data_IF_719152417495
#
_entry.id   IF_719152417495
#
_cell.length_a   1.000
_cell.length_b   1.000
_cell.length_c   1.000
_cell.angle_alpha   90.00
_cell.angle_beta   90.00
_cell.angle_gamma   90.00
#
_symmetry.space_group_name_H-M   'P 1'
#
loop_
_entity.id
_entity.type
_entity.pdbx_description
1 polymer ?
#
# COMPACT_ATOMS: atom_id res chain seq x y z
N UNK A 1 -71.72 15.48 -18.69
CA UNK A 1 -72.49 14.74 -19.45
C UNK A 1 -71.84 14.26 -20.62
N UNK A 2 -71.77 13.58 -21.67
CA UNK A 2 -71.49 13.79 -22.80
C UNK A 2 -72.65 13.39 -23.54
N UNK A 3 -72.96 14.18 -25.11
CA UNK A 3 -73.66 12.99 -26.23
C UNK A 3 -72.61 12.63 -26.89
N UNK A 4 -72.55 11.25 -27.68
CA UNK A 4 -71.68 10.98 -29.13
C UNK A 4 -72.65 11.90 -30.29
N UNK A 5 -72.35 11.39 -31.56
CA UNK A 5 -71.32 10.65 -32.42
C UNK A 5 -71.95 10.75 -33.44
N UNK A 6 -71.32 10.17 -34.71
CA UNK A 6 -71.27 9.32 -35.94
C UNK A 6 -70.68 10.81 -37.08
N UNK A 7 -70.49 10.33 -38.47
CA UNK A 7 -70.11 9.85 -38.76
C UNK A 7 -69.18 9.17 -40.26
N UNK A 8 -68.80 8.02 -40.22
CA UNK A 8 -68.16 7.84 -41.89
C UNK A 8 -66.85 8.96 -42.90
N UNK A 9 -66.39 8.15 -43.92
CA UNK A 9 -66.00 7.19 -44.58
C UNK A 9 -64.67 6.47 -45.05
N UNK A 10 -64.39 5.22 -44.94
CA UNK A 10 -63.14 4.20 -46.04
C UNK A 10 -63.18 5.22 -47.41
N UNK A 11 -62.24 4.92 -48.55
CA UNK A 11 -60.95 3.67 -48.72
C UNK A 11 -59.60 4.55 -49.14
N UNK A 12 -58.81 3.57 -48.45
CA UNK A 12 -57.97 2.47 -49.26
C UNK A 12 -56.99 3.00 -50.28
N UNK A 13 -55.86 2.44 -49.91
CA UNK A 13 -54.56 2.81 -51.33
C UNK A 13 -53.62 2.34 -50.73
N UNK A 14 -53.34 0.81 -50.30
CA UNK A 14 -51.74 0.01 -50.29
C UNK A 14 -51.29 0.25 -51.22
N UNK A 15 -49.48 0.78 -51.02
CA UNK A 15 -48.64 0.24 -51.83
C UNK A 15 -47.34 0.62 -50.80
N UNK A 16 -46.70 -0.23 -51.80
CA UNK A 16 -45.69 -1.42 -50.63
C UNK A 16 -43.86 -0.62 -51.30
N UNK A 17 -43.41 0.21 -50.41
CA UNK A 17 -41.92 0.10 -50.43
C UNK A 17 -40.93 -0.15 -49.07
N UNK A 18 -40.52 -1.46 -49.08
CA UNK A 18 -39.90 -2.15 -47.77
C UNK A 18 -38.32 -0.97 -48.04
N UNK A 19 -38.13 -0.06 -47.38
CA UNK A 19 -36.65 0.42 -47.23
C UNK A 19 -35.79 -0.06 -46.24
N UNK A 20 -34.62 -0.27 -46.66
CA UNK A 20 -34.12 -1.58 -45.89
C UNK A 20 -32.28 -0.13 -45.71
N UNK A 21 -32.83 0.66 -44.54
CA UNK A 21 -31.35 1.23 -44.25
C UNK A 21 -31.66 2.35 -43.24
N UNK A 22 -31.62 2.09 -41.93
CA UNK A 22 -31.43 2.65 -40.55
C UNK A 22 -30.30 2.52 -39.63
N UNK A 23 -30.26 0.72 -39.33
CA UNK A 23 -29.54 0.05 -38.43
C UNK A 23 -27.91 0.53 -38.45
N UNK A 24 -27.02 0.81 -39.90
CA UNK A 24 -26.03 0.57 -39.56
C UNK A 24 -25.54 2.23 -39.39
N UNK A 25 -26.32 3.36 -39.81
CA UNK A 25 -25.51 4.80 -39.31
C UNK A 25 -26.08 4.20 -37.69
N UNK A 26 -26.95 4.59 -37.29
CA UNK A 26 -27.14 4.32 -35.55
C UNK A 26 -26.13 3.18 -34.63
N UNK A 27 -25.51 2.02 -35.53
CA UNK A 27 -24.59 1.70 -34.75
C UNK A 27 -23.35 2.12 -35.07
N UNK A 28 -22.83 2.60 -36.28
CA UNK A 28 -21.56 3.70 -36.47
C UNK A 28 -21.50 4.95 -35.44
N UNK A 29 -22.98 5.72 -35.49
CA UNK A 29 -22.99 6.74 -34.44
C UNK A 29 -22.59 6.33 -32.94
N UNK A 30 -23.33 5.29 -32.89
CA UNK A 30 -22.77 4.80 -31.42
C UNK A 30 -21.68 4.42 -31.20
N UNK A 31 -20.74 3.84 -32.05
CA UNK A 31 -19.55 3.32 -31.62
C UNK A 31 -18.38 4.50 -32.30
N UNK A 32 -18.70 5.41 -32.94
CA UNK A 32 -18.61 7.19 -32.65
C UNK A 32 -18.74 7.92 -31.24
N UNK A 33 -19.08 7.49 -30.80
CA UNK A 33 -19.86 8.15 -29.60
C UNK A 33 -18.88 7.29 -28.17
N UNK A 34 -19.00 6.06 -28.37
CA UNK A 34 -18.20 5.78 -27.30
C UNK A 34 -17.08 5.55 -27.48
N UNK A 35 -16.66 5.69 -29.13
CA UNK A 35 -14.69 6.39 -28.96
C UNK A 35 -14.63 7.46 -28.62
N UNK A 36 -15.72 8.50 -28.51
CA UNK A 36 -15.44 9.70 -28.26
C UNK A 36 -15.59 9.70 -26.58
N UNK A 37 -16.37 8.99 -25.71
CA UNK A 37 -15.85 8.61 -24.97
C UNK A 37 -14.92 8.20 -23.48
N UNK A 38 -14.38 7.29 -24.59
CA UNK A 38 -13.37 6.25 -24.56
C UNK A 38 -12.07 7.44 -24.29
N UNK A 39 -11.49 7.97 -25.51
CA UNK A 39 -11.15 9.16 -25.98
C UNK A 39 -11.01 10.20 -24.58
N UNK A 40 -12.27 11.13 -24.36
CA UNK A 40 -12.22 11.64 -23.16
C UNK A 40 -12.02 11.31 -21.91
N UNK A 41 -12.43 9.90 -21.54
CA UNK A 41 -11.75 8.88 -20.32
C UNK A 41 -10.78 9.49 -20.39
N UNK A 42 -9.70 8.66 -21.47
CA UNK A 42 -8.33 8.52 -21.81
C UNK A 42 -7.98 10.24 -21.19
N UNK A 43 -8.12 11.09 -22.24
CA UNK A 43 -7.63 12.25 -21.66
C UNK A 43 -7.54 13.05 -20.48
N UNK A 44 -8.97 12.95 -19.30
CA UNK A 44 -9.22 13.56 -18.07
C UNK A 44 -8.18 12.37 -17.74
N UNK A 45 -7.94 10.98 -17.39
CA UNK A 45 -7.06 10.46 -17.20
C UNK A 45 -5.45 10.75 -17.01
N UNK A 46 -4.97 11.28 -18.21
CA UNK A 46 -3.88 11.35 -18.49
C UNK A 46 -3.67 13.27 -17.82
N UNK A 47 -4.65 13.89 -17.73
CA UNK A 47 -4.90 15.23 -17.11
C UNK A 47 -4.70 15.58 -15.75
N UNK A 48 -5.33 14.32 -14.74
CA UNK A 48 -5.50 14.00 -13.36
C UNK A 48 -4.03 13.50 -12.97
N UNK A 49 -3.65 11.96 -13.67
CA UNK A 49 -2.22 12.30 -13.56
C UNK A 49 -1.12 12.93 -13.33
N UNK A 50 -1.51 14.70 -14.43
CA UNK A 50 -0.51 15.25 -13.96
C UNK A 50 -0.66 16.27 -12.98
N UNK A 51 -1.40 16.29 -12.10
CA UNK A 51 -1.72 17.25 -10.95
C UNK A 51 -1.18 16.14 -10.01
N UNK A 52 -0.98 15.14 -9.64
CA UNK A 52 -0.92 14.32 -8.74
C UNK A 52 1.12 13.55 -8.89
N UNK A 53 1.26 13.62 -10.33
CA UNK A 53 2.78 13.36 -10.31
C UNK A 53 3.03 14.42 -11.64
N UNK A 54 4.39 14.59 -11.27
CA UNK A 54 5.63 15.38 -11.65
C UNK A 54 5.55 14.55 -13.23
N UNK A 55 5.22 14.31 -13.74
CA UNK A 55 5.42 13.50 -15.17
C UNK A 55 6.57 14.26 -15.96
N UNK A 56 7.88 14.04 -16.17
CA UNK A 56 8.64 13.87 -16.98
C UNK A 56 9.04 12.65 -17.64
N UNK A 57 9.27 12.56 -19.05
CA UNK A 57 8.92 11.61 -19.75
C UNK A 57 10.21 10.49 -19.13
N UNK A 58 9.83 9.26 -19.40
CA UNK A 58 11.14 8.06 -19.28
C UNK A 58 12.13 7.73 -20.32
N UNK A 59 13.06 7.51 -19.43
CA UNK A 59 14.61 7.17 -20.00
C UNK A 59 14.60 6.02 -19.85
N UNK A 60 15.15 5.00 -20.77
CA UNK A 60 15.27 3.49 -20.59
C UNK A 60 16.87 3.10 -19.81
N UNK A 61 17.20 2.45 -18.66
CA UNK A 61 18.37 1.75 -18.03
C UNK A 61 18.10 0.53 -18.03
N UNK A 62 19.14 -0.42 -18.26
CA UNK A 62 18.81 -1.69 -18.34
C UNK A 62 19.20 -2.02 -16.71
N UNK A 63 18.46 -3.25 -16.25
CA UNK A 63 18.53 -3.89 -14.54
C UNK A 63 19.18 -5.34 -15.00
N UNK A 64 19.96 -5.85 -13.80
CA UNK A 64 20.56 -7.12 -13.76
C UNK A 64 19.92 -7.85 -12.27
N UNK A 65 19.56 -8.84 -12.24
CA UNK A 65 19.71 -10.09 -11.44
C UNK A 65 18.84 -10.28 -10.16
N UNK A 66 17.96 -11.16 -9.60
CA UNK A 66 17.09 -11.29 -8.61
C UNK A 66 17.58 -12.62 -8.15
N UNK A 67 18.00 -13.28 -6.74
CA UNK A 67 17.67 -13.98 -6.35
C UNK A 67 16.98 -14.44 -5.45
N UNK A 68 15.57 -15.50 -5.27
CA UNK A 68 14.47 -15.50 -4.49
C UNK A 68 14.87 -16.74 -3.67
N UNK A 69 14.20 -16.59 -2.46
CA UNK A 69 13.90 -17.53 -1.32
C UNK A 69 12.68 -17.63 -0.93
N UNK A 70 12.38 -19.31 -0.15
CA UNK A 70 10.64 -19.76 -0.11
C UNK A 70 10.66 -19.84 1.27
N UNK A 71 9.71 -19.89 1.52
CA UNK A 71 8.94 -20.01 2.73
C UNK A 71 9.13 -21.27 3.10
N UNK A 72 9.07 -21.38 4.69
CA UNK A 72 8.46 -23.14 5.07
C UNK A 72 7.72 -23.07 6.36
N UNK A 73 7.16 -23.73 6.86
CA UNK A 73 5.70 -23.74 7.94
C UNK A 73 6.44 -24.19 9.04
N UNK A 74 6.44 -23.57 10.20
CA UNK A 74 5.73 -23.92 11.97
C UNK A 74 6.22 -24.28 12.80
N UNK A 75 6.89 -24.73 13.19
CA UNK A 75 6.36 -25.57 14.97
C UNK A 75 6.87 -24.88 15.68
N UNK A 76 6.21 -24.89 16.83
CA UNK A 76 6.05 -23.84 18.19
C UNK A 76 6.86 -24.80 19.68
N UNK A 77 8.10 -23.87 19.86
CA UNK A 77 8.31 -24.01 21.52
C UNK A 77 8.68 -22.69 22.62
N UNK A 78 8.21 -22.78 23.13
CA UNK A 78 8.73 -21.92 24.40
C UNK A 78 9.83 -21.48 25.11
N UNK A 79 9.69 -20.31 25.73
CA UNK A 79 10.91 -19.84 27.14
C UNK A 79 12.53 -19.55 26.94
N UNK A 80 12.80 -18.62 28.07
CA UNK A 80 13.74 -17.84 28.10
C UNK A 80 14.71 -16.86 27.21
N UNK A 81 15.05 -16.25 28.19
CA UNK A 81 15.90 -15.83 29.41
C UNK A 81 16.04 -14.38 29.68
N UNK A 82 16.27 -14.57 31.03
CA UNK A 82 16.61 -13.26 31.55
C UNK A 82 17.47 -12.09 31.86
N UNK A 83 18.30 -11.09 31.95
CA UNK A 83 18.30 -10.30 31.93
C UNK A 83 18.42 -9.18 32.61
N UNK A 84 18.69 -8.18 33.48
CA UNK A 84 17.83 -6.49 33.85
C UNK A 84 18.76 -6.10 32.69
N UNK A 85 17.38 -5.16 32.12
CA UNK A 85 17.56 -4.33 30.95
C UNK A 85 17.94 -3.15 31.97
N UNK A 86 18.64 -2.50 30.66
CA UNK A 86 19.28 -1.11 31.47
C UNK A 86 18.28 0.23 31.05
N UNK A 87 17.17 -0.38 29.82
CA UNK A 87 16.49 0.73 30.14
C UNK A 87 15.44 -0.09 31.19
N UNK A 88 15.08 0.54 31.70
CA UNK A 88 13.10 0.59 32.51
C UNK A 88 12.19 0.28 31.45
N UNK A 89 12.21 -0.84 31.24
CA UNK A 89 10.58 -1.04 30.35
C UNK A 89 9.78 -0.28 31.28
N UNK A 90 9.04 1.02 31.00
CA UNK A 90 8.64 2.03 32.33
C UNK A 90 7.27 0.97 32.52
N UNK A 91 7.36 0.74 34.27
CA UNK A 91 6.54 -0.38 34.63
C UNK A 91 5.18 -0.25 33.91
N UNK A 92 4.60 -1.60 33.40
CA UNK A 92 3.27 -1.69 32.32
C UNK A 92 2.32 -1.31 33.83
N UNK A 93 2.34 -1.21 35.04
CA UNK A 93 1.57 -0.96 35.43
C UNK A 93 0.58 0.42 35.51
N UNK A 94 1.82 1.05 35.52
CA UNK A 94 1.99 2.97 35.40
C UNK A 94 0.93 3.20 34.22
N UNK A 95 0.08 3.88 34.86
CA UNK A 95 -1.10 4.71 33.23
C UNK A 95 -0.41 5.22 32.16
N UNK A 96 0.72 6.23 32.89
CA UNK A 96 1.43 7.18 31.82
C UNK A 96 2.85 6.51 31.04
N UNK A 97 3.09 5.10 31.30
CA UNK A 97 4.01 4.35 30.59
C UNK A 97 2.68 3.33 29.57
N UNK A 98 1.99 2.95 29.66
CA UNK A 98 0.42 2.79 29.06
C UNK A 98 0.32 3.26 27.60
N UNK A 99 -0.14 4.94 27.97
CA UNK A 99 -0.06 6.11 27.28
C UNK A 99 0.70 6.20 25.82
N UNK A 100 2.44 5.91 25.87
CA UNK A 100 3.63 5.69 25.16
C UNK A 100 3.48 4.50 24.50
N UNK A 101 2.96 3.33 25.08
CA UNK A 101 3.09 2.01 24.35
C UNK A 101 2.14 2.17 23.05
N UNK A 102 2.75 1.26 22.17
CA UNK A 102 2.54 0.89 20.64
C UNK A 102 2.05 -0.22 20.41
N UNK A 103 1.08 -0.44 19.38
CA UNK A 103 0.14 -1.92 19.13
C UNK A 103 1.47 -2.22 18.12
N UNK A 104 1.72 -4.19 18.51
CA UNK A 104 2.32 -4.17 17.20
C UNK A 104 1.24 -4.26 15.69
N UNK A 105 1.99 -4.14 14.63
CA UNK A 105 1.21 -3.57 13.35
C UNK A 105 0.94 -5.35 12.81
N UNK A 106 2.17 -6.21 13.64
CA UNK A 106 2.39 -7.93 12.45
C UNK A 106 0.89 -8.02 12.97
N UNK A 107 0.66 -9.01 12.00
CA UNK A 107 -1.31 -9.88 11.94
C UNK A 107 -1.14 -10.98 12.74
N UNK A 108 -1.99 -11.21 13.60
CA UNK A 108 -1.99 -12.22 14.87
C UNK A 108 -1.47 -11.73 16.00
N UNK A 109 -0.56 -10.32 16.55
CA UNK A 109 0.28 -9.74 17.70
C UNK A 109 -0.87 -8.96 18.26
N UNK A 110 -1.01 -9.18 19.42
CA UNK A 110 -1.23 -8.51 20.34
C UNK A 110 -0.51 -7.82 21.02
N UNK A 111 0.37 -7.99 21.17
CA UNK A 111 1.65 -7.39 21.97
C UNK A 111 1.36 -5.96 21.90
N UNK A 112 1.76 -5.52 23.02
CA UNK A 112 1.82 -3.82 23.95
C UNK A 112 3.14 -3.58 23.76
N UNK A 113 3.89 -3.08 23.33
CA UNK A 113 5.45 -2.46 23.20
C UNK A 113 6.40 -1.48 23.37
N UNK A 114 6.98 -0.83 24.18
CA UNK A 114 7.66 0.54 23.95
C UNK A 114 8.17 0.31 21.86
N UNK A 115 8.16 1.65 22.00
CA UNK A 115 8.43 2.05 20.02
C UNK A 115 10.05 1.59 19.82
N UNK A 116 10.60 2.01 21.30
CA UNK A 116 11.94 1.66 20.67
C UNK A 116 12.23 -0.28 20.99
N UNK A 117 11.48 -0.62 21.87
CA UNK A 117 11.23 -2.15 21.66
C UNK A 117 10.94 -3.09 20.75
N UNK A 118 10.08 -2.33 19.97
CA UNK A 118 9.53 -2.76 18.79
C UNK A 118 10.60 -3.87 17.59
N UNK A 119 11.74 -3.49 17.67
CA UNK A 119 12.66 -4.12 16.51
C UNK A 119 12.96 -5.40 17.36
N UNK A 120 13.20 -5.28 18.46
CA UNK A 120 13.61 -6.66 19.32
C UNK A 120 12.29 -7.27 19.20
N UNK A 121 11.42 -7.22 19.70
CA UNK A 121 10.12 -8.09 19.18
C UNK A 121 10.37 -8.47 18.07
N UNK A 122 10.17 -7.75 16.99
CA UNK A 122 10.78 -7.86 15.98
C UNK A 122 11.34 -9.30 15.66
N UNK A 123 12.82 -9.16 15.88
CA UNK A 123 13.72 -9.90 15.30
C UNK A 123 13.37 -11.02 16.22
N UNK A 124 12.73 -11.25 17.14
CA UNK A 124 13.08 -12.37 18.43
C UNK A 124 11.53 -13.76 17.91
N UNK A 125 10.38 -12.71 17.38
CA UNK A 125 9.05 -12.97 16.82
C UNK A 125 8.65 -12.91 15.74
N UNK A 126 8.84 -11.91 15.72
CA UNK A 126 8.25 -12.06 13.58
C UNK A 126 8.86 -12.49 12.45
N UNK A 127 10.20 -12.16 12.58
CA UNK A 127 11.30 -12.37 11.30
C UNK A 127 11.52 -13.72 11.43
N UNK A 128 11.53 -14.88 12.11
CA UNK A 128 11.68 -16.29 12.37
C UNK A 128 10.00 -16.66 11.29
N UNK A 129 8.96 -15.83 11.78
CA UNK A 129 7.33 -16.29 11.54
C UNK A 129 7.23 -16.29 10.03
N UNK A 130 7.38 -14.53 9.51
CA UNK A 130 7.03 -14.33 8.56
C UNK A 130 8.13 -14.24 7.31
N UNK A 131 9.07 -14.44 7.90
CA UNK A 131 10.33 -14.74 6.85
C UNK A 131 10.88 -13.68 6.16
N UNK A 132 9.92 -12.53 6.27
CA UNK A 132 10.68 -10.83 6.27
C UNK A 132 11.68 -10.35 6.25
N UNK A 133 12.66 -10.76 6.00
CA UNK A 133 13.88 -10.20 6.79
C UNK A 133 14.03 -8.71 7.28
N UNK A 134 14.92 -8.57 8.36
CA UNK A 134 15.57 -7.02 8.64
C UNK A 134 16.57 -7.09 8.08
N UNK A 135 16.42 -5.16 7.35
CA UNK A 135 17.10 -4.96 6.13
C UNK A 135 17.91 -3.88 6.87
N UNK A 136 19.49 -4.08 7.27
CA UNK A 136 20.38 -3.10 7.87
C UNK A 136 20.58 -1.68 6.10
N UNK A 137 19.88 -0.76 6.96
CA UNK A 137 20.53 0.55 5.66
C UNK A 137 21.48 1.20 5.78
N UNK A 138 22.64 1.92 5.02
CA UNK A 138 23.89 2.18 5.11
C UNK A 138 23.58 3.78 5.23
N UNK A 139 24.21 4.23 6.33
CA UNK A 139 24.40 5.62 6.69
C UNK A 139 25.17 6.37 5.46
N UNK A 140 24.47 7.32 4.81
CA UNK A 140 23.10 8.10 5.10
C UNK A 140 22.06 7.52 4.58
N UNK A 141 20.90 7.25 4.45
CA UNK A 141 19.79 6.60 4.02
C UNK A 141 19.22 7.32 2.71
N UNK A 142 19.79 9.10 3.06
CA UNK A 142 18.99 10.13 1.88
C UNK A 142 20.25 9.46 0.38
N UNK A 143 21.25 8.92 0.38
CA UNK A 143 21.94 7.94 -0.51
C UNK A 143 21.02 6.65 -1.04
N UNK A 144 19.88 6.04 -0.01
CA UNK A 144 19.82 4.58 -0.66
C UNK A 144 18.38 4.59 -1.07
N UNK A 145 18.08 3.40 -1.89
CA UNK A 145 17.10 2.83 -2.45
C UNK A 145 16.89 1.39 -1.45
N UNK A 146 15.33 1.76 -0.74
CA UNK A 146 14.93 0.86 0.01
C UNK A 146 13.73 -0.15 -1.04
N UNK A 147 13.80 -1.43 -1.89
CA UNK A 147 13.80 -2.35 -2.24
C UNK A 147 12.66 -3.39 -1.57
N UNK A 148 11.68 -4.12 -1.73
CA UNK A 148 11.05 -4.71 -1.64
C UNK A 148 10.23 -5.48 -2.93
N UNK A 149 9.28 -6.61 -2.81
CA UNK A 149 9.13 -7.57 -3.55
C UNK A 149 7.82 -8.04 -2.87
N UNK A 150 6.63 -7.92 -3.25
CA UNK A 150 5.44 -7.99 -3.15
C UNK A 150 4.45 -8.75 -4.31
N UNK A 151 4.37 -10.49 -3.95
CA UNK A 151 3.25 -11.01 -4.64
C UNK A 151 1.71 -10.98 -4.32
N UNK A 152 0.95 -10.50 -5.46
CA UNK A 152 -0.68 -10.04 -5.00
C UNK A 152 -1.57 -11.11 -5.11
N UNK A 153 -0.95 -12.30 -6.08
CA UNK A 153 -1.62 -13.39 -5.46
C UNK A 153 -1.77 -13.92 -3.66
N UNK A 154 -0.54 -13.38 -3.62
CA UNK A 154 -0.51 -14.08 -1.80
C UNK A 154 -0.94 -12.80 -1.04
N UNK A 155 -1.70 -11.76 -0.95
CA UNK A 155 -2.03 -11.11 -0.78
C UNK A 155 -3.86 -11.32 0.18
N UNK A 156 -3.66 -11.98 1.43
CA UNK A 156 -4.72 -12.07 1.82
C UNK A 156 -5.67 -11.03 2.24
N UNK A 157 -7.05 -11.10 1.86
CA UNK A 157 -7.97 -10.08 1.92
C UNK A 157 -8.23 -9.22 3.28
N UNK A 158 -8.02 -8.16 3.34
CA UNK A 158 -7.86 -6.94 4.46
C UNK A 158 -7.43 -6.65 5.03
N UNK A 159 -6.51 -8.08 4.85
CA UNK A 159 -5.32 -8.23 6.31
C UNK A 159 -4.17 -6.94 5.96
N UNK A 160 -3.34 -7.01 6.55
CA UNK A 160 -2.39 -5.65 7.27
C UNK A 160 -0.82 -6.47 6.93
N UNK A 161 -0.31 -6.72 5.63
CA UNK A 161 0.55 -7.30 4.99
C UNK A 161 2.17 -7.04 5.25
N UNK A 162 2.89 -6.86 6.20
CA UNK A 162 4.16 -6.60 6.00
C UNK A 162 5.04 -7.22 4.90
N UNK A 163 5.68 -5.95 4.26
CA UNK A 163 6.78 -6.24 2.68
C UNK A 163 7.94 -6.38 2.89
N UNK A 164 8.37 -5.09 4.20
CA UNK A 164 9.81 -5.27 4.40
C UNK A 164 10.42 -4.39 5.97
N UNK A 165 11.24 -4.68 6.55
CA UNK A 165 11.49 -3.72 7.56
C UNK A 165 12.85 -3.12 7.70
N UNK A 166 13.22 -1.95 7.30
CA UNK A 166 14.46 -1.44 7.07
C UNK A 166 15.07 -0.57 8.68
N UNK A 167 15.64 -1.00 8.64
CA UNK A 167 16.07 -0.11 10.53
C UNK A 167 17.75 0.87 9.87
N UNK A 168 17.54 2.38 10.00
CA UNK A 168 18.30 3.07 9.22
C UNK A 168 18.92 3.75 10.74
N UNK A 169 20.32 4.43 10.34
CA UNK A 169 20.67 5.36 11.46
C UNK A 169 20.04 6.98 11.19
N UNK A 170 19.57 7.72 12.02
CA UNK A 170 19.01 8.59 11.60
C UNK A 170 19.92 9.76 11.55
N UNK A 171 19.78 10.74 10.99
CA UNK A 171 20.68 12.02 10.92
C UNK A 171 20.46 12.75 12.05
N UNK A 172 22.17 13.31 12.48
CA UNK A 172 22.26 14.03 13.67
C UNK A 172 21.97 13.56 15.19
N UNK A 173 21.79 11.90 14.74
CA UNK A 173 21.91 11.43 16.26
C UNK A 173 23.34 10.62 16.19
N UNK A 174 23.77 10.33 17.48
CA UNK A 174 25.28 9.71 17.68
C UNK A 174 24.98 8.47 18.10
N UNK A 175 25.45 7.29 17.46
CA UNK A 175 25.23 6.42 18.23
C UNK A 175 26.00 6.27 19.04
N UNK A 176 27.15 6.19 19.42
CA UNK A 176 27.71 6.35 20.98
C UNK A 176 27.05 6.77 22.13
N UNK A 177 26.38 8.14 21.96
CA UNK A 177 25.56 8.76 22.66
C UNK A 177 23.91 8.25 23.04
N UNK A 178 23.69 7.27 22.27
CA UNK A 178 22.27 7.05 21.90
C UNK A 178 21.98 6.15 23.65
N UNK A 179 21.47 6.56 24.56
CA UNK A 179 20.85 5.13 25.20
C UNK A 179 20.80 3.95 24.58
N UNK A 180 21.64 3.14 25.07
CA UNK A 180 21.50 1.42 24.57
C UNK A 180 20.16 0.65 24.96
N UNK A 181 19.29 0.36 24.19
CA UNK A 181 18.69 -0.33 24.38
C UNK A 181 18.64 -2.22 23.83
N UNK A 182 19.09 -2.45 25.44
CA UNK A 182 19.62 -3.97 26.07
C UNK A 182 19.19 -5.62 25.39
N UNK A 183 17.28 -4.53 24.71
CA UNK A 183 16.68 -5.64 23.97
C UNK A 183 17.16 -6.13 23.08
N UNK A 184 18.02 -5.62 22.07
CA UNK A 184 18.38 -5.47 21.31
C UNK A 184 19.58 -6.16 21.21
N UNK A 185 20.13 -7.49 20.35
CA UNK A 185 21.09 -8.26 20.31
C UNK A 185 22.32 -7.43 20.20
N UNK A 186 23.56 -7.48 20.39
CA UNK A 186 24.39 -6.64 19.91
C UNK A 186 24.55 -5.98 19.04
N UNK A 187 24.84 -6.53 17.70
CA UNK A 187 25.05 -5.85 16.14
C UNK A 187 23.73 -4.93 16.14
N UNK A 188 22.45 -5.03 16.78
CA UNK A 188 21.53 -3.94 16.03
C UNK A 188 21.40 -2.89 17.21
N UNK A 189 22.03 -3.18 18.43
CA UNK A 189 22.46 -1.86 19.32
C UNK A 189 22.05 -0.23 19.11
N UNK A 190 22.78 -0.46 17.45
CA UNK A 190 23.09 1.09 16.43
C UNK A 190 21.36 1.39 15.97
N UNK A 191 20.49 0.44 16.44
CA UNK A 191 18.86 1.16 16.11
C UNK A 191 18.34 1.36 17.22
N UNK A 192 19.28 1.51 18.99
CA UNK A 192 17.94 1.87 19.72
C UNK A 192 17.36 3.44 20.07
N UNK A 193 17.33 3.87 19.31
CA UNK A 193 16.91 5.23 18.64
C UNK A 193 16.74 5.60 17.54
N UNK A 194 17.32 4.92 16.92
CA UNK A 194 16.95 5.28 15.11
C UNK A 194 15.89 4.72 14.61
N UNK A 195 15.68 5.24 12.94
CA UNK A 195 14.25 4.87 12.46
C UNK A 195 14.47 3.31 12.07
N UNK A 196 13.22 2.89 12.31
CA UNK A 196 12.60 1.77 11.35
C UNK A 196 11.40 2.22 10.45
N UNK A 197 11.56 1.76 9.14
CA UNK A 197 10.55 2.01 8.37
C UNK A 197 9.83 0.29 7.99
N UNK A 198 8.80 0.34 8.20
CA UNK A 198 7.72 -0.43 8.07
C UNK A 198 7.20 -0.60 6.61
N UNK A 199 7.37 -1.36 5.52
CA UNK A 199 6.50 -1.14 4.40
C UNK A 199 5.11 -2.16 4.40
N UNK A 200 3.96 -2.10 4.17
CA UNK A 200 2.81 -2.85 4.28
C UNK A 200 2.29 -2.97 2.96
N UNK A 201 1.86 -3.78 2.76
CA UNK A 201 0.16 -3.89 1.56
C UNK A 201 -0.49 -4.82 1.80
N UNK A 202 -1.84 -4.74 1.22
CA UNK A 202 -2.49 -5.04 1.34
C UNK A 202 -3.76 -5.18 -0.14
N UNK A 203 -4.35 -6.43 0.03
CA UNK A 203 -5.78 -6.52 -1.04
C UNK A 203 -6.84 -6.15 -0.26
N UNK A 204 -8.10 -5.40 -0.78
CA UNK A 204 -9.14 -5.18 -0.32
C UNK A 204 -9.47 -4.33 -1.57
N UNK A 205 -11.27 -3.77 -0.75
CA UNK A 205 -11.89 -3.33 -1.75
C UNK A 205 -12.10 -1.66 -1.63
N UNK A 206 -12.26 -1.06 -2.68
CA UNK A 206 -12.41 -0.15 -2.56
C UNK A 206 -13.16 1.18 -3.92
N UNK A 207 -13.88 1.55 -3.26
CA UNK A 207 -14.59 2.63 -4.20
C UNK A 207 -13.81 3.89 -4.39
N UNK A 208 -13.18 3.80 -5.78
CA UNK A 208 -12.72 4.65 -6.11
C UNK A 208 -13.11 5.52 -6.43
N UNK A 209 -12.75 7.08 -6.60
CA UNK A 209 -13.16 8.73 -6.22
C UNK A 209 -14.03 8.94 -7.56
N UNK A 210 -13.48 8.15 -8.82
CA UNK A 210 -14.34 8.35 -10.19
C UNK A 210 -15.15 7.27 -10.66
N UNK A 211 -15.61 6.28 -9.63
CA UNK A 211 -16.33 5.53 -9.76
C UNK A 211 -17.57 5.54 -8.75
N UNK A 212 -18.03 6.51 -8.61
CA UNK A 212 -19.49 7.23 -7.24
C UNK A 212 -20.69 5.32 -7.02
N UNK A 213 -20.46 4.44 -7.81
CA UNK A 213 -21.01 3.40 -7.83
C UNK A 213 -20.41 2.04 -8.09
N UNK A 214 -19.32 1.66 -8.04
CA UNK A 214 -18.54 0.38 -8.40
C UNK A 214 -17.11 0.36 -7.10
N UNK A 215 -17.15 -0.38 -6.51
CA UNK A 215 -16.50 -1.47 -5.48
C UNK A 215 -15.65 -1.90 -6.39
N UNK A 216 -14.17 -1.47 -6.84
CA UNK A 216 -13.23 -2.33 -7.56
C UNK A 216 -12.12 -3.27 -6.34
N UNK A 217 -11.33 -4.26 -6.67
CA UNK A 217 -10.48 -4.91 -6.01
C UNK A 217 -9.24 -4.11 -6.46
N UNK A 218 -9.10 -3.65 -5.26
CA UNK A 218 -7.19 -2.82 -4.86
C UNK A 218 -6.54 -3.37 -4.52
N UNK A 219 -5.22 -2.96 -4.32
CA UNK A 219 -3.81 -3.25 -3.47
C UNK A 219 -3.66 -1.97 -3.01
N UNK A 220 -3.24 -1.55 -1.94
CA UNK A 220 -3.11 -0.75 -1.07
C UNK A 220 -1.73 -0.72 -0.10
N UNK A 221 -1.17 -0.08 -0.57
CA UNK A 221 0.40 0.32 -0.07
C UNK A 221 0.59 1.35 0.59
N UNK A 222 1.62 1.57 1.64
CA UNK A 222 1.84 2.41 3.03
C UNK A 222 2.95 2.42 3.57
N UNK A 223 3.40 3.21 3.66
CA UNK A 223 4.52 3.23 4.83
C UNK A 223 4.11 3.28 6.75
N UNK A 224 4.65 2.52 7.74
CA UNK A 224 4.80 3.42 9.08
C UNK A 224 6.03 3.19 9.36
N UNK A 225 5.94 3.46 10.80
CA UNK A 225 7.26 3.87 11.80
C UNK A 225 6.80 3.36 13.17
N UNK A 226 7.66 2.55 13.84
CA UNK A 226 7.39 2.83 15.44
C UNK A 226 7.36 4.14 15.90
N UNK A 227 8.56 4.42 15.47
CA UNK A 227 8.66 6.40 16.25
C UNK A 227 7.78 7.25 16.15
N UNK A 228 8.03 8.16 17.45
CA UNK A 228 6.80 8.82 17.84
C UNK A 228 7.19 10.56 17.84
N UNK A 229 6.56 11.75 17.32
CA UNK A 229 6.61 13.03 17.60
C UNK A 229 8.00 13.25 16.31
N UNK A 230 8.14 12.26 15.51
CA UNK A 230 8.96 12.50 13.79
C UNK A 230 7.81 12.26 12.90
N UNK A 231 8.23 13.07 11.47
CA UNK A 231 7.86 13.15 10.03
C UNK A 231 8.91 12.62 9.51
N UNK A 232 8.44 11.51 8.99
CA UNK A 232 9.30 10.78 7.85
C UNK A 232 8.67 11.07 6.60
N UNK A 233 9.11 11.57 5.21
CA UNK A 233 8.78 11.81 4.47
C UNK A 233 9.46 10.74 3.44
N UNK A 234 8.80 10.02 2.31
CA UNK A 234 9.65 9.01 1.58
C UNK A 234 9.03 9.13 0.24
N UNK A 235 9.57 9.01 -0.85
CA UNK A 235 9.25 8.64 -2.32
C UNK A 235 8.92 7.72 -2.77
N UNK A 236 7.64 6.85 -2.72
CA UNK A 236 7.36 5.63 -2.91
C UNK A 236 7.20 5.51 -4.12
N UNK A 237 7.34 4.43 -5.32
CA UNK A 237 7.58 3.56 -6.15
C UNK A 237 6.84 2.52 -6.32
N UNK A 238 6.01 2.32 -6.80
CA UNK A 238 5.25 0.32 -7.36
C UNK A 238 5.55 0.71 -8.62
N UNK A 239 6.47 -1.09 -8.97
CA UNK A 239 6.69 -1.30 -10.32
C UNK A 239 6.12 -2.69 -10.27
N UNK A 240 4.90 -2.69 -10.91
CA UNK A 240 4.38 -4.13 -11.54
C UNK A 240 5.31 -4.73 -12.52
N UNK A 241 6.05 -6.23 -11.89
CA UNK A 241 6.69 -7.03 -13.06
C UNK A 241 6.36 -7.18 -14.33
N UNK A 242 7.44 -6.91 -15.35
CA UNK A 242 7.04 -7.18 -16.75
C UNK A 242 5.84 -6.45 -17.25
N UNK A 243 5.62 -5.32 -16.89
CA UNK A 243 5.17 -4.13 -17.22
C UNK A 243 5.66 -2.75 -17.14
N UNK A 244 5.59 -1.43 -18.41
CA UNK A 244 6.30 -0.82 -18.30
C UNK A 244 5.92 0.44 -16.93
N UNK A 245 4.58 0.28 -16.55
CA UNK A 245 3.61 0.88 -15.64
C UNK A 245 4.69 0.84 -14.21
N UNK A 246 4.42 2.48 -13.69
CA UNK A 246 4.54 2.45 -11.91
C UNK A 246 4.16 3.79 -11.67
N UNK A 247 3.66 3.56 -10.05
CA UNK A 247 3.14 4.39 -9.14
C UNK A 247 3.73 4.91 -8.13
N UNK A 248 4.32 6.10 -9.01
CA UNK A 248 5.39 7.18 -7.75
C UNK A 248 3.90 8.01 -6.79
N UNK A 249 4.07 8.03 -5.23
CA UNK A 249 3.77 8.97 -4.29
C UNK A 249 4.89 9.31 -4.05
N UNK A 250 4.72 10.40 -3.09
CA UNK A 250 5.33 11.16 -1.98
C UNK A 250 4.20 10.56 -0.69
N UNK A 251 4.68 9.65 -0.22
CA UNK A 251 4.13 9.30 1.54
C UNK A 251 5.09 9.73 2.41
N UNK A 252 4.34 9.71 4.03
CA UNK A 252 4.73 9.99 5.35
C UNK A 252 4.21 8.65 5.90
N UNK A 253 5.73 8.04 6.71
CA UNK A 253 5.49 6.94 7.48
C UNK A 253 4.77 7.33 9.02
N UNK A 254 3.57 6.57 8.85
CA UNK A 254 2.70 7.34 9.86
C UNK A 254 3.36 6.19 11.18
N UNK A 255 3.15 7.20 12.28
CA UNK A 255 3.27 6.72 13.38
C UNK A 255 2.36 5.07 14.07
N UNK A 256 3.23 4.35 14.30
CA UNK A 256 2.38 2.96 14.98
C UNK A 256 1.61 3.31 15.53
N UNK A 257 -0.05 2.80 15.40
CA UNK A 257 -0.95 3.52 16.73
C UNK A 257 -0.63 2.34 18.22
N UNK A 258 -1.49 3.77 18.93
CA UNK A 258 -1.18 3.66 20.50
C UNK A 258 -1.49 2.23 21.36
N UNK A 259 -1.11 1.63 22.30
CA UNK A 259 -1.69 0.59 22.43
C UNK A 259 -3.32 0.24 22.81
N UNK A 260 -4.04 1.48 23.34
CA UNK A 260 -5.25 1.62 23.50
C UNK A 260 -6.17 0.99 21.89
N UNK A 261 -5.10 1.55 20.87
CA UNK A 261 -6.14 1.61 19.55
C UNK A 261 -5.53 0.20 19.02
N UNK A 262 -6.55 -0.37 18.07
CA UNK A 262 -6.04 -1.53 17.00
C UNK A 262 -5.76 -0.65 15.89
N UNK A 263 -4.97 -1.60 15.19
CA UNK A 263 -4.80 -0.84 13.72
C UNK A 263 -5.83 -1.64 13.05
N UNK A 264 -6.92 -0.22 12.35
CA UNK A 264 -7.66 -0.51 11.81
C UNK A 264 -7.83 -1.43 10.76
N UNK A 265 -9.36 -2.15 9.97
CA UNK A 265 -8.59 -2.53 9.12
C UNK A 265 -8.16 -1.77 7.62
N UNK A 266 -7.90 -2.53 6.76
CA UNK A 266 -7.07 -2.05 5.39
C UNK A 266 -8.42 -0.72 4.64
N UNK A 267 -9.19 -1.71 4.59
CA UNK A 267 -10.33 -0.67 3.48
C UNK A 267 -10.93 0.72 4.91
N UNK A 268 -10.47 0.03 5.92
CA UNK A 268 -10.97 1.82 6.57
C UNK A 268 -10.60 2.89 6.82
N UNK A 269 -8.84 2.84 6.72
CA UNK A 269 -8.36 3.84 6.47
C UNK A 269 -7.62 4.47 5.11
N UNK A 270 -8.08 3.82 3.82
CA UNK A 270 -7.92 3.91 2.77
C UNK A 270 -9.01 5.00 2.28
N UNK A 271 -10.50 5.05 2.42
CA UNK A 271 -11.20 5.56 2.34
C UNK A 271 -11.01 6.79 3.34
N UNK A 272 -10.47 7.61 3.59
CA UNK A 272 -10.53 8.90 4.41
C UNK A 272 -8.55 9.29 4.34
N UNK A 273 -7.97 8.20 3.95
CA UNK A 273 -6.75 9.05 3.83
C UNK A 273 -5.91 9.03 2.35
N UNK A 274 -5.12 9.92 2.15
CA UNK A 274 -4.53 10.59 1.03
C UNK A 274 -3.37 9.78 1.01
N UNK A 275 -2.39 9.29 1.90
CA UNK A 275 -0.71 8.55 2.20
C UNK A 275 -0.88 7.27 2.13
N UNK A 276 -1.38 6.83 1.01
CA UNK A 276 -1.27 5.59 0.65
C UNK A 276 -1.78 5.46 -1.00
N UNK A 277 -0.98 4.57 -1.51
CA UNK A 277 -0.76 4.39 -3.25
C UNK A 277 -2.23 2.85 -3.57
N UNK A 278 -2.94 3.29 -3.82
CA UNK A 278 -4.13 2.45 -4.10
C UNK A 278 -3.99 2.00 -6.07
N UNK A 279 -3.66 1.02 -6.18
CA UNK A 279 -3.59 -0.04 -7.53
C UNK A 279 -4.99 -0.45 -7.80
N UNK A 280 -5.63 -0.27 -8.83
CA UNK A 280 -6.77 -1.09 -9.14
C UNK A 280 -6.30 -2.51 -9.92
N UNK A 281 -7.42 -3.55 -9.57
CA UNK A 281 -6.88 -4.85 -9.79
C UNK A 281 -6.84 -4.65 -11.65
N UNK A 282 -7.81 -3.98 -12.12
CA UNK A 282 -7.93 -3.58 -13.62
C UNK A 282 -6.86 -2.94 -14.21
N UNK A 283 -5.91 -2.17 -13.54
CA UNK A 283 -4.91 -1.77 -13.89
C UNK A 283 -3.28 -2.53 -13.71
N UNK A 284 -3.56 -4.09 -12.89
CA UNK A 284 -2.81 -4.99 -12.60
C UNK A 284 -3.16 -6.11 -13.35
N UNK A 285 -4.40 -5.89 -14.35
CA UNK A 285 -4.65 -7.05 -14.92
C UNK A 285 -3.89 -8.15 -15.70
N UNK A 286 -2.49 -7.33 -16.25
CA UNK A 286 -1.54 -8.02 -17.22
C UNK A 286 -0.58 -8.69 -16.23
N UNK A 287 -0.81 -8.53 -15.16
CA UNK A 287 0.16 -9.14 -13.79
C UNK A 287 -0.59 -9.93 -13.47
N UNK A 288 -2.01 -10.07 -13.23
CA UNK A 288 -2.97 -10.98 -12.73
C UNK A 288 -3.45 -12.33 -13.56
N UNK A 289 -2.78 -12.18 -14.90
CA UNK A 289 -3.16 -13.15 -15.92
C UNK A 289 -2.02 -14.05 -16.15
N UNK A 290 -0.69 -13.48 -14.97
CA UNK A 290 0.49 -14.84 -15.21
C UNK A 290 -0.10 -15.50 -13.86
N UNK A 291 0.80 -16.99 -14.11
CA UNK A 291 1.27 -17.62 -12.97
C UNK A 291 1.60 -17.13 -11.60
N UNK A 292 1.01 -17.49 -10.69
CA UNK A 292 0.90 -16.92 -8.83
C UNK A 292 2.48 -16.42 -8.90
N UNK A 293 3.45 -17.19 -8.88
CA UNK A 293 4.75 -16.38 -8.59
C UNK A 293 5.21 -15.66 -9.49
N UNK A 294 4.51 -15.19 -10.59
CA UNK A 294 5.01 -14.19 -11.39
C UNK A 294 4.54 -12.49 -10.71
N UNK A 295 3.20 -13.07 -10.39
CA UNK A 295 2.04 -11.69 -10.18
C UNK A 295 3.51 -10.91 -8.81
N UNK A 296 4.63 -10.20 -9.41
CA UNK A 296 5.39 -9.49 -8.25
C UNK A 296 4.77 -7.56 -8.66
N UNK A 297 5.15 -7.44 -7.15
CA UNK A 297 4.99 -5.81 -7.45
C UNK A 297 6.09 -5.70 -6.69
N UNK A 298 7.69 -4.68 -7.46
CA UNK A 298 8.09 -4.45 -6.78
C UNK A 298 8.45 -2.83 -6.05
N UNK A 299 8.83 -2.70 -5.17
CA UNK A 299 8.60 -1.53 -4.18
C UNK A 299 9.70 -0.95 -4.07
N UNK A 300 10.11 0.41 -4.27
CA UNK A 300 11.06 0.90 -4.20
C UNK A 300 10.73 2.28 -3.20
N UNK A 301 11.48 2.77 -2.10
CA UNK A 301 11.28 3.60 -1.13
C UNK A 301 12.55 4.44 -0.53
N UNK A 302 12.64 5.81 -1.30
CA UNK A 302 13.68 6.87 -1.21
C UNK A 302 12.87 7.49 -0.07
N UNK A 303 14.23 7.78 0.91
CA UNK A 303 13.99 8.88 2.05
C UNK A 303 13.93 10.16 1.50
N UNK A 304 13.23 11.25 1.54
CA UNK A 304 12.92 12.46 1.14
C UNK A 304 13.58 13.72 2.24
N UNK A 305 13.12 13.30 3.44
CA UNK A 305 13.01 14.16 4.82
C UNK A 305 12.66 13.51 5.43
N UNK A 306 13.48 14.00 6.75
CA UNK A 306 12.85 13.58 8.67
C UNK A 306 13.41 14.86 9.18
N UNK A 307 12.11 14.74 10.25
CA UNK A 307 11.89 16.12 11.23
C UNK A 307 11.19 15.57 11.87
N UNK A 308 11.06 16.76 12.87
CA UNK A 308 11.30 16.45 14.98
C UNK A 308 9.65 17.24 14.57
N UNK A 309 8.52 16.57 15.36
CA UNK A 309 6.74 17.24 15.11
C UNK A 309 7.18 17.93 16.84
#
# INVERSE_FOLDING_TARGET
MQPNSSSNEVTDGLDTESLPGNSANNRRQRRRQEKRQRQLKEKTHLLYTKHFSNFRLPVSVPSTDLKMVQLSRYESIVDRERHPPLFVVPDQKSQWARLRMISCPCHGCSCTLDPNGWLSHYLSVHMPRLGVPFVDVPFPIEKQTLHATCNVGSLDYDVNTLLGVFGYQRFGLNPLNCPRNTLLPRDYRKYSQHGVILLFACRTRHGLLWQRKQIDDVVAIWVSTPLQGISISLRCVVHPAQTTRYYPKLLHARPLPASSVKAPPCREFIKTDSNVIVISYQDLWQLLTLNVGQQLLNVELHLTGEQKI
#
